data_IF_523542539596
#
_entry.id   IF_523542539596
#
_cell.length_a   1.000
_cell.length_b   1.000
_cell.length_c   1.000
_cell.angle_alpha   90.00
_cell.angle_beta   90.00
_cell.angle_gamma   90.00
#
_symmetry.space_group_name_H-M   'P 1'
#
loop_
_entity.id
_entity.type
_entity.pdbx_description
1 polymer ?
#
# COMPACT_ATOMS: atom_id res chain seq x y z
N UNK A 1 -32.65 -26.97 42.55
CA UNK A 1 -33.27 -26.25 41.08
C UNK A 1 -32.21 -24.93 41.03
N UNK A 2 -31.77 -24.99 40.27
CA UNK A 2 -31.01 -24.40 39.31
C UNK A 2 -31.02 -23.00 39.44
N UNK A 3 -29.85 -22.07 39.78
CA UNK A 3 -29.28 -20.53 39.24
C UNK A 3 -28.37 -20.48 38.74
N UNK A 4 -27.73 -21.63 37.80
CA UNK A 4 -27.06 -21.16 36.28
C UNK A 4 -27.54 -20.35 35.17
N UNK A 5 -27.23 -19.21 35.71
CA UNK A 5 -27.68 -17.94 35.08
C UNK A 5 -26.96 -17.08 34.40
N UNK A 6 -26.10 -16.66 33.72
CA UNK A 6 -25.59 -15.47 33.34
C UNK A 6 -24.33 -14.93 33.33
N UNK A 7 -22.98 -15.88 33.64
CA UNK A 7 -22.02 -15.05 33.31
C UNK A 7 -21.83 -14.04 32.12
N UNK A 8 -22.18 -13.54 31.50
CA UNK A 8 -21.66 -12.24 30.48
C UNK A 8 -20.44 -11.76 31.21
N UNK A 9 -19.59 -12.72 30.36
CA UNK A 9 -18.09 -12.25 30.86
C UNK A 9 -17.72 -10.55 30.07
N UNK A 10 -18.30 -9.63 30.78
CA UNK A 10 -17.98 -8.16 30.79
C UNK A 10 -16.59 -7.88 29.94
N UNK A 11 -16.50 -8.26 28.80
CA UNK A 11 -14.82 -7.84 28.55
C UNK A 11 -14.69 -6.02 29.07
N UNK A 12 -14.04 -6.35 29.79
CA UNK A 12 -13.31 -4.86 30.79
C UNK A 12 -12.20 -4.60 30.03
N UNK A 13 -12.27 -3.63 28.37
CA UNK A 13 -11.49 -3.37 27.60
C UNK A 13 -11.08 -2.41 28.56
N UNK A 14 -9.34 -2.36 28.72
CA UNK A 14 -8.55 -1.38 29.39
C UNK A 14 -8.69 -0.41 28.77
N UNK A 15 -8.42 1.30 28.84
CA UNK A 15 -8.59 1.98 27.86
C UNK A 15 -7.33 2.26 26.88
N UNK A 16 -6.18 0.85 27.36
CA UNK A 16 -5.43 0.80 26.04
C UNK A 16 -5.66 0.17 24.83
N UNK A 17 -6.64 -0.86 25.41
CA UNK A 17 -7.06 -1.71 24.29
C UNK A 17 -7.96 -1.27 23.46
N UNK A 18 -8.97 -0.40 24.21
CA UNK A 18 -9.65 0.95 23.13
C UNK A 18 -8.92 1.49 22.73
N UNK A 19 -7.95 2.18 23.03
CA UNK A 19 -7.40 3.10 21.73
C UNK A 19 -6.61 2.27 20.51
N UNK A 20 -6.17 0.78 20.91
CA UNK A 20 -5.87 0.30 19.87
C UNK A 20 -6.51 -0.15 18.90
N UNK A 21 -8.11 -0.52 19.48
CA UNK A 21 -9.28 -0.79 18.50
C UNK A 21 -9.52 0.34 17.52
N UNK A 22 -9.86 1.58 18.41
CA UNK A 22 -9.42 2.49 17.96
C UNK A 22 -8.62 3.29 16.78
N UNK A 23 -7.41 2.88 16.48
CA UNK A 23 -6.07 3.37 16.11
C UNK A 23 -6.41 1.83 14.72
N UNK A 24 -6.65 0.66 14.99
CA UNK A 24 -6.87 -0.04 14.24
C UNK A 24 -8.08 0.33 13.04
N UNK A 25 -9.19 0.55 13.89
CA UNK A 25 -10.33 0.88 13.14
C UNK A 25 -10.19 1.81 12.24
N UNK A 26 -9.53 3.00 12.48
CA UNK A 26 -8.96 4.21 11.55
C UNK A 26 -8.41 3.65 10.65
N UNK A 27 -6.98 3.11 10.74
CA UNK A 27 -6.35 2.24 9.41
C UNK A 27 -7.48 1.40 8.76
N UNK A 28 -7.90 1.01 9.31
CA UNK A 28 -9.16 -0.32 8.08
C UNK A 28 -9.91 0.63 7.53
N UNK A 29 -10.45 2.26 8.21
CA UNK A 29 -11.68 2.92 7.31
C UNK A 29 -10.55 3.81 6.49
N UNK A 30 -9.22 4.00 6.77
CA UNK A 30 -8.65 4.85 5.87
C UNK A 30 -8.25 3.94 4.51
N UNK A 31 -7.70 2.41 4.51
CA UNK A 31 -7.55 1.58 3.89
C UNK A 31 -9.02 1.33 2.76
N UNK A 32 -10.12 1.56 3.27
CA UNK A 32 -10.98 1.26 2.74
C UNK A 32 -11.68 2.54 1.75
N UNK A 33 -11.74 3.60 1.91
CA UNK A 33 -11.72 4.90 1.89
C UNK A 33 -10.66 5.18 0.96
N UNK A 34 -9.59 4.47 0.64
CA UNK A 34 -8.44 4.26 -0.13
C UNK A 34 -8.57 3.82 -1.67
N UNK A 35 -9.26 2.71 -1.36
CA UNK A 35 -9.90 1.38 -2.17
C UNK A 35 -10.77 2.10 -3.03
N UNK A 36 -11.84 2.65 -2.07
CA UNK A 36 -13.02 3.21 -3.12
C UNK A 36 -12.67 4.12 -3.89
N UNK A 37 -12.02 5.45 -2.87
CA UNK A 37 -11.47 6.16 -3.93
C UNK A 37 -10.41 5.27 -5.69
N UNK A 38 -9.59 4.42 -5.31
CA UNK A 38 -8.65 3.96 -6.47
C UNK A 38 -10.02 3.32 -7.36
N UNK A 39 -10.89 2.75 -6.84
CA UNK A 39 -11.88 2.30 -7.99
C UNK A 39 -12.76 3.33 -8.47
N UNK A 40 -13.18 4.29 -7.60
CA UNK A 40 -13.80 5.47 -8.44
C UNK A 40 -13.18 5.87 -9.32
N UNK A 41 -11.61 6.63 -9.17
CA UNK A 41 -10.60 6.78 -10.15
C UNK A 41 -10.37 6.12 -11.37
N UNK A 42 -10.64 4.98 -11.21
CA UNK A 42 -10.40 3.88 -12.40
C UNK A 42 -11.66 3.81 -13.20
N UNK A 43 -13.01 3.23 -12.08
CA UNK A 43 -14.40 3.50 -13.51
C UNK A 43 -14.52 5.17 -13.95
N UNK A 44 -14.15 6.29 -13.24
CA UNK A 44 -14.17 7.21 -13.72
C UNK A 44 -13.17 7.56 -15.11
N UNK A 45 -11.60 6.98 -15.09
CA UNK A 45 -11.24 6.64 -15.94
C UNK A 45 -11.32 5.97 -17.08
N UNK A 46 -12.31 5.16 -16.88
CA UNK A 46 -12.93 4.23 -17.84
C UNK A 46 -13.87 4.41 -19.03
N UNK A 47 -14.84 5.31 -17.90
CA UNK A 47 -16.15 6.20 -18.56
C UNK A 47 -15.25 7.49 -19.34
N UNK A 48 -14.40 7.91 -19.34
CA UNK A 48 -13.91 9.23 -20.22
C UNK A 48 -13.31 8.55 -20.95
N UNK A 49 -14.10 7.97 -21.93
CA UNK A 49 -13.53 7.30 -23.19
C UNK A 49 -14.39 8.31 -24.28
N UNK A 50 -13.50 9.42 -24.95
CA UNK A 50 -13.82 10.49 -25.01
C UNK A 50 -14.61 9.86 -26.95
N UNK A 51 -16.10 9.82 -26.72
CA UNK A 51 -17.07 9.79 -28.04
C UNK A 51 -15.50 9.87 -29.34
N UNK A 52 -15.74 8.68 -30.24
CA UNK A 52 -14.48 9.05 -31.24
C UNK A 52 -15.11 9.79 -31.95
N UNK A 53 -13.94 10.77 -32.48
CA UNK A 53 -14.34 11.87 -33.72
C UNK A 53 -14.52 11.12 -34.78
N UNK A 54 -15.65 10.80 -35.65
CA UNK A 54 -15.98 10.49 -36.86
C UNK A 54 -15.32 11.10 -38.41
N UNK A 55 -14.47 12.09 -37.86
CA UNK A 55 -13.73 12.65 -38.77
C UNK A 55 -12.16 12.35 -38.61
N UNK A 56 -12.26 11.97 -39.90
CA UNK A 56 -10.24 11.53 -40.42
C UNK A 56 -9.49 13.35 -39.99
N UNK A 57 -9.10 12.59 -38.67
CA UNK A 57 -7.91 13.62 -37.88
C UNK A 57 -6.79 13.78 -38.93
N UNK A 58 -5.76 14.21 -39.07
CA UNK A 58 -4.68 14.05 -39.64
C UNK A 58 -4.02 13.01 -39.04
N UNK A 59 -2.78 12.09 -39.62
CA UNK A 59 -2.59 11.34 -38.23
C UNK A 59 -1.61 12.03 -37.83
N UNK A 60 -0.83 12.82 -37.74
CA UNK A 60 -0.19 13.24 -36.69
C UNK A 60 -0.51 14.10 -35.66
N UNK A 61 -2.02 14.39 -35.94
CA UNK A 61 -3.08 15.29 -35.03
C UNK A 61 -3.67 13.91 -34.10
N UNK A 62 -3.77 12.74 -34.42
CA UNK A 62 -3.68 11.32 -33.95
C UNK A 62 -2.67 11.18 -32.82
N UNK A 63 -1.22 10.67 -33.25
CA UNK A 63 -0.18 10.40 -32.44
C UNK A 63 -0.01 11.29 -31.28
N UNK A 64 -0.43 12.71 -31.61
CA UNK A 64 -0.17 14.22 -30.59
C UNK A 64 -1.30 13.68 -29.33
N UNK A 65 -2.41 13.54 -29.74
CA UNK A 65 -3.67 13.25 -28.74
C UNK A 65 -3.37 12.18 -28.04
N UNK A 66 -2.50 10.76 -28.75
CA UNK A 66 -2.43 9.65 -27.98
C UNK A 66 -1.30 9.94 -27.04
N UNK A 67 -0.23 10.43 -27.65
CA UNK A 67 1.15 10.95 -26.81
C UNK A 67 0.19 11.50 -25.57
N UNK A 68 -0.67 12.40 -25.50
CA UNK A 68 -1.11 13.42 -24.40
C UNK A 68 -2.12 13.25 -23.18
N UNK A 69 -2.30 12.01 -24.14
CA UNK A 69 -3.41 11.16 -22.88
C UNK A 69 -2.27 9.60 -22.09
N UNK A 70 -1.54 9.51 -23.11
CA UNK A 70 -0.26 8.76 -22.32
C UNK A 70 0.63 9.33 -21.35
N UNK A 71 0.74 10.67 -21.38
CA UNK A 71 1.46 11.40 -20.48
C UNK A 71 0.12 11.55 -19.34
N UNK A 72 -0.92 11.73 -19.56
CA UNK A 72 -1.24 11.69 -18.29
C UNK A 72 -1.61 10.32 -17.82
N UNK A 73 -1.81 9.34 -18.43
CA UNK A 73 -1.44 8.26 -17.61
C UNK A 73 -0.26 7.72 -16.87
N UNK A 74 0.80 8.40 -17.31
CA UNK A 74 2.20 8.37 -16.74
C UNK A 74 1.83 8.98 -15.70
N UNK A 75 1.80 10.10 -15.40
CA UNK A 75 1.62 11.56 -13.83
C UNK A 75 0.29 11.07 -13.05
N UNK A 76 -0.61 10.26 -13.40
CA UNK A 76 -1.66 9.23 -12.73
C UNK A 76 -0.70 8.01 -12.18
N UNK A 77 -0.10 7.32 -12.49
CA UNK A 77 0.35 6.30 -12.32
C UNK A 77 1.85 6.84 -11.03
N UNK A 78 2.33 8.11 -11.62
CA UNK A 78 2.86 8.02 -10.43
C UNK A 78 2.62 8.70 -9.16
N UNK A 79 1.51 9.49 -9.58
CA UNK A 79 1.09 9.61 -7.90
C UNK A 79 0.48 8.45 -7.00
N UNK A 80 -0.16 7.15 -7.72
CA UNK A 80 -0.35 5.79 -7.30
C UNK A 80 0.65 5.78 -6.57
N UNK A 81 1.96 5.64 -7.03
CA UNK A 81 2.97 4.43 -6.45
C UNK A 81 3.19 5.79 -5.78
N UNK A 82 2.90 6.74 -5.07
CA UNK A 82 3.17 7.74 -4.15
C UNK A 82 2.42 7.84 -3.29
N UNK A 83 1.03 7.52 -3.28
CA UNK A 83 0.08 6.90 -1.94
C UNK A 83 0.41 5.59 -1.79
N UNK A 84 0.72 4.26 -2.88
CA UNK A 84 0.93 3.39 -2.16
C UNK A 84 2.28 3.26 -0.99
N UNK A 85 3.21 4.24 -1.77
CA UNK A 85 4.26 4.46 -0.71
C UNK A 85 3.79 5.17 0.64
N UNK A 86 2.83 5.90 0.11
CA UNK A 86 2.45 6.86 1.72
C UNK A 86 1.48 5.44 2.18
N UNK A 87 0.94 4.26 1.95
CA UNK A 87 0.70 3.36 2.91
C UNK A 87 1.69 2.61 3.78
N UNK A 88 2.39 2.18 2.71
CA UNK A 88 3.70 1.75 3.56
C UNK A 88 3.83 2.40 4.80
N UNK A 89 4.42 3.95 4.55
CA UNK A 89 4.70 4.36 5.94
C UNK A 89 3.78 4.30 7.21
N UNK A 90 2.59 4.52 6.89
CA UNK A 90 1.01 4.09 7.59
C UNK A 90 1.50 2.88 8.35
N UNK A 91 2.03 1.52 7.18
CA UNK A 91 2.43 0.13 7.68
C UNK A 91 3.21 0.18 8.56
N UNK A 92 4.87 1.02 8.82
CA UNK A 92 5.91 1.24 9.33
C UNK A 92 5.15 1.27 11.22
N UNK A 93 4.63 2.58 10.82
CA UNK A 93 3.92 3.43 12.12
C UNK A 93 3.09 2.36 12.89
N UNK A 94 2.06 1.91 12.33
CA UNK A 94 1.57 0.69 12.66
C UNK A 94 2.46 -0.57 13.32
N UNK A 95 3.42 -0.89 12.70
CA UNK A 95 3.99 -2.55 12.86
C UNK A 95 5.12 -1.64 14.41
N UNK A 96 5.47 -0.18 14.40
CA UNK A 96 6.20 0.18 15.70
C UNK A 96 4.90 0.05 16.73
N UNK A 97 3.69 1.10 16.36
CA UNK A 97 2.73 0.56 17.51
C UNK A 97 2.43 -0.39 18.23
N UNK A 98 2.22 -2.09 17.42
CA UNK A 98 1.97 -2.89 17.63
C UNK A 98 3.11 -4.07 18.12
N UNK A 99 4.83 -3.43 18.17
CA UNK A 99 5.53 -4.24 18.65
C UNK A 99 6.04 -3.18 19.84
N UNK A 100 5.68 -1.89 20.06
CA UNK A 100 5.28 -1.31 21.32
C UNK A 100 4.54 -2.12 21.74
N UNK A 101 3.31 -1.46 22.35
CA UNK A 101 2.38 -2.90 22.64
C UNK A 101 2.21 -4.62 22.90
N UNK A 102 2.62 -4.68 22.37
CA UNK A 102 3.27 -6.49 22.50
C UNK A 102 4.15 -6.59 23.94
N UNK A 103 5.19 -5.75 23.68
CA UNK A 103 6.31 -5.31 24.49
C UNK A 103 6.23 -5.16 25.37
N UNK A 104 4.79 -3.86 25.95
CA UNK A 104 4.49 -3.66 27.48
C UNK A 104 4.01 -4.82 27.86
N UNK A 105 2.80 -5.37 27.28
CA UNK A 105 2.23 -7.01 27.64
C UNK A 105 3.14 -7.39 28.00
N UNK A 106 4.19 -8.29 27.41
CA UNK A 106 4.99 -9.17 27.25
C UNK A 106 6.39 -8.87 28.78
N UNK A 107 6.76 -7.80 28.91
CA UNK A 107 7.47 -7.38 29.96
C UNK A 107 6.98 -7.18 31.02
N UNK A 108 5.37 -6.72 31.45
CA UNK A 108 4.85 -6.77 32.67
C UNK A 108 4.53 -8.19 33.47
N UNK A 109 4.98 -8.10 34.56
CA UNK A 109 4.92 -9.43 35.18
C UNK A 109 3.67 -9.48 35.86
N UNK A 110 2.96 -8.52 35.91
CA UNK A 110 1.58 -8.67 36.61
C UNK A 110 0.58 -9.41 35.64
N UNK A 111 0.38 -8.78 34.25
CA UNK A 111 -0.47 -10.12 33.43
C UNK A 111 -0.04 -10.98 33.78
N UNK A 112 0.75 -12.03 33.52
CA UNK A 112 1.50 -13.14 33.60
C UNK A 112 1.07 -14.09 35.20
N UNK A 113 1.29 -12.73 36.32
CA UNK A 113 0.72 -13.96 37.81
C UNK A 113 -0.93 -13.77 37.69
N UNK A 114 -1.58 -13.06 37.26
CA UNK A 114 -3.13 -12.69 36.59
C UNK A 114 -3.71 -13.93 36.30
N UNK A 115 -3.17 -14.16 35.22
CA UNK A 115 -3.84 -15.44 34.31
C UNK A 115 -3.22 -16.94 34.80
N UNK A 116 -2.78 -16.99 36.33
CA UNK A 116 -2.03 -18.25 36.70
C UNK A 116 -1.50 -19.07 36.19
N UNK A 117 -0.06 -18.30 35.18
CA UNK A 117 0.91 -18.54 34.73
C UNK A 117 1.93 -17.79 35.40
N UNK A 118 3.14 -18.55 36.00
CA UNK A 118 3.75 -18.23 37.37
C UNK A 118 5.18 -17.72 36.21
N UNK A 119 4.95 -18.19 34.99
CA UNK A 119 6.20 -17.96 34.14
C UNK A 119 6.05 -17.31 33.16
N UNK A 120 7.10 -15.67 33.00
CA UNK A 120 7.19 -15.30 31.80
C UNK A 120 7.64 -16.07 30.55
N UNK A 121 7.28 -15.51 29.47
CA UNK A 121 8.01 -15.93 28.23
C UNK A 121 9.39 -16.23 28.34
N UNK A 122 10.11 -17.06 27.52
CA UNK A 122 11.23 -17.27 27.61
C UNK A 122 12.15 -15.96 26.68
N UNK A 123 12.86 -15.78 27.18
CA UNK A 123 14.08 -14.37 26.76
C UNK A 123 14.29 -14.54 24.66
N UNK A 124 14.19 -15.97 24.80
CA UNK A 124 14.25 -16.54 23.10
C UNK A 124 13.22 -15.89 22.18
N UNK A 125 12.08 -16.19 22.94
CA UNK A 125 10.74 -15.84 22.06
C UNK A 125 10.61 -14.32 21.92
N UNK A 126 10.95 -13.46 23.18
CA UNK A 126 11.36 -12.22 22.95
C UNK A 126 12.31 -11.21 21.76
N UNK A 127 13.50 -12.43 21.62
CA UNK A 127 14.16 -11.73 20.84
C UNK A 127 13.93 -12.46 19.53
N UNK A 128 13.19 -13.09 19.50
CA UNK A 128 12.69 -13.49 18.08
C UNK A 128 11.58 -12.61 17.68
N UNK A 129 10.88 -12.52 18.40
CA UNK A 129 9.77 -11.03 17.70
C UNK A 129 10.56 -9.96 17.66
N UNK A 130 12.10 -9.69 17.73
CA UNK A 130 12.44 -8.29 17.73
C UNK A 130 13.04 -8.39 15.87
N UNK A 131 13.21 -9.75 16.14
CA UNK A 131 14.72 -9.87 14.85
C UNK A 131 13.03 -10.05 13.27
N UNK A 132 12.08 -10.53 13.91
CA UNK A 132 10.59 -10.61 13.13
C UNK A 132 10.21 -9.80 12.46
N UNK A 133 10.29 -8.48 13.29
CA UNK A 133 10.01 -7.48 13.34
C UNK A 133 10.41 -6.50 12.52
N UNK A 134 11.73 -6.65 12.65
CA UNK A 134 13.50 -5.85 11.59
C UNK A 134 13.35 -6.24 10.89
N UNK A 135 13.03 -7.21 10.41
CA UNK A 135 12.76 -8.16 8.82
C UNK A 135 11.59 -7.75 7.85
N UNK A 136 10.41 -7.61 8.98
CA UNK A 136 9.43 -7.16 8.74
C UNK A 136 9.17 -5.35 7.89
N UNK A 137 9.97 -5.02 9.09
CA UNK A 137 9.91 -3.54 8.61
C UNK A 137 11.31 -2.97 7.63
N UNK A 138 11.92 -4.11 7.53
CA UNK A 138 12.99 -3.86 6.37
C UNK A 138 12.40 -4.02 5.17
N UNK A 139 11.31 -5.33 4.69
CA UNK A 139 10.71 -5.67 3.55
C UNK A 139 10.37 -4.12 3.50
N UNK A 140 9.15 -3.51 4.04
CA UNK A 140 8.18 -2.55 4.07
C UNK A 140 9.11 -1.16 3.70
N UNK A 141 9.71 -1.46 4.43
CA UNK A 141 10.73 0.23 4.03
C UNK A 141 11.66 0.43 2.61
N UNK A 142 11.63 -1.33 1.93
CA UNK A 142 12.28 -1.20 0.39
C UNK A 142 11.08 -1.13 -0.34
N UNK A 143 9.74 -1.51 0.10
CA UNK A 143 8.76 -1.64 -0.85
C UNK A 143 8.34 -0.05 -1.07
N UNK A 144 8.41 0.37 0.24
CA UNK A 144 8.31 2.38 0.41
C UNK A 144 9.03 2.92 -0.50
N UNK A 145 10.68 2.83 -0.07
CA UNK A 145 11.85 3.34 -1.25
C UNK A 145 11.47 3.09 -2.61
N UNK A 146 11.35 1.89 -2.98
CA UNK A 146 11.26 1.60 -4.35
C UNK A 146 9.55 2.04 -5.13
N UNK A 147 8.86 2.05 -4.33
CA UNK A 147 7.42 2.92 -5.17
C UNK A 147 7.77 4.25 -5.33
N UNK A 148 8.43 5.24 -3.93
CA UNK A 148 8.48 6.20 -4.15
C UNK A 148 9.43 7.15 -5.31
N UNK A 149 10.59 6.13 -5.73
CA UNK A 149 11.59 5.72 -6.63
C UNK A 149 10.92 5.73 -7.63
N UNK A 150 9.75 4.62 -8.15
CA UNK A 150 9.13 4.31 -9.20
C UNK A 150 8.17 5.63 -9.69
N UNK A 151 7.47 5.66 -8.65
CA UNK A 151 6.47 7.16 -8.92
C UNK A 151 7.70 8.69 -9.28
N UNK A 152 8.72 8.76 -8.92
CA UNK A 152 9.56 9.99 -9.86
C UNK A 152 9.84 9.85 -10.94
N UNK A 153 10.47 8.55 -11.39
CA UNK A 153 10.74 7.91 -12.28
C UNK A 153 9.83 7.94 -13.63
N UNK A 154 8.39 7.68 -13.06
CA UNK A 154 7.40 7.68 -14.01
C UNK A 154 7.32 9.42 -14.60
N UNK A 155 7.09 10.19 -13.10
CA UNK A 155 7.05 12.02 -13.23
C UNK A 155 8.01 12.01 -14.11
N UNK A 156 8.97 11.99 -14.46
CA UNK A 156 10.55 12.35 -14.47
C UNK A 156 10.56 11.52 -16.38
N UNK A 157 9.71 10.62 -16.52
CA UNK A 157 9.94 9.57 -17.95
C UNK A 157 11.47 9.52 -17.92
N UNK A 158 12.27 9.04 -16.97
CA UNK A 158 13.65 8.43 -16.74
C UNK A 158 12.92 6.67 -16.28
N UNK A 159 14.57 6.01 -16.77
CA UNK A 159 14.50 4.68 -16.09
C UNK A 159 12.96 3.35 -16.33
N UNK A 160 12.40 3.59 -17.43
CA UNK A 160 11.33 2.86 -17.81
C UNK A 160 11.64 1.36 -16.98
N UNK A 161 12.85 0.64 -17.34
CA UNK A 161 12.56 -0.59 -17.15
C UNK A 161 13.15 -1.12 -15.49
N UNK A 162 13.46 0.26 -14.76
CA UNK A 162 13.11 0.03 -13.18
C UNK A 162 11.53 0.44 -12.80
N UNK A 163 10.99 1.34 -13.40
CA UNK A 163 9.45 1.01 -12.93
C UNK A 163 8.85 -0.05 -13.80
N UNK A 164 9.39 -0.62 -14.23
CA UNK A 164 8.35 -2.25 -14.62
C UNK A 164 9.02 -3.08 -14.07
N UNK A 165 10.16 -3.14 -13.33
CA UNK A 165 10.77 -4.25 -12.18
C UNK A 165 9.53 -3.91 -11.21
N UNK A 166 9.95 -2.81 -10.81
CA UNK A 166 8.81 -2.23 -9.28
C UNK A 166 7.34 -2.55 -9.36
N UNK A 167 7.20 -2.53 -10.50
CA UNK A 167 5.50 -2.45 -11.27
C UNK A 167 5.47 -4.39 -10.61
N UNK A 168 6.18 -5.39 -11.23
CA UNK A 168 6.26 -6.57 -11.14
C UNK A 168 6.33 -7.28 -9.70
N UNK A 169 7.16 -6.32 -8.72
CA UNK A 169 6.75 -6.67 -7.25
C UNK A 169 5.85 -6.04 -6.52
N UNK A 170 5.09 -4.99 -6.71
CA UNK A 170 3.73 -4.38 -6.77
C UNK A 170 3.00 -5.71 -7.07
N UNK A 171 3.17 -6.34 -8.38
CA UNK A 171 2.00 -7.26 -8.50
C UNK A 171 1.49 -8.86 -7.34
N UNK A 172 2.84 -8.70 -6.53
CA UNK A 172 2.79 -9.56 -5.37
C UNK A 172 1.77 -9.29 -4.27
N UNK A 173 1.46 -7.82 -4.39
CA UNK A 173 0.88 -7.29 -3.20
C UNK A 173 -0.97 -7.73 -3.31
N UNK A 174 -1.29 -8.22 -3.61
CA UNK A 174 -2.90 -8.75 -3.63
C UNK A 174 -3.42 -7.59 -2.36
N UNK A 175 -4.92 -6.88 -3.13
CA UNK A 175 -5.06 -6.93 -4.60
C UNK A 175 -4.72 -5.79 -4.87
N UNK A 176 -4.10 -4.65 -4.12
CA UNK A 176 -4.19 -3.31 -5.16
C UNK A 176 -2.63 -3.28 -5.84
N UNK A 177 -1.41 -3.86 -4.90
CA UNK A 177 -0.35 -4.08 -5.70
C UNK A 177 -1.04 -4.46 -6.76
N UNK A 178 -0.81 -5.26 -7.18
CA UNK A 178 -1.27 -6.13 -8.72
C UNK A 178 -1.99 -5.31 -9.44
N UNK A 179 -3.33 -4.26 -8.87
CA UNK A 179 -4.22 -4.11 -10.11
C UNK A 179 -2.94 -2.68 -10.33
N UNK A 180 -2.20 -1.79 -9.13
CA UNK A 180 -1.06 -1.01 -9.51
C UNK A 180 -0.26 -1.32 -10.70
N UNK A 181 0.54 -2.59 -10.55
CA UNK A 181 1.61 -3.22 -11.06
C UNK A 181 1.22 -3.64 -12.29
N UNK A 182 -0.18 -4.47 -12.62
CA UNK A 182 -0.48 -4.42 -14.13
C UNK A 182 -0.63 -3.56 -14.74
N UNK A 183 -1.33 -2.53 -14.15
CA UNK A 183 -1.73 -0.95 -15.64
C UNK A 183 -0.23 -0.19 -15.32
N UNK A 184 0.49 -0.33 -14.57
CA UNK A 184 1.86 0.15 -15.06
C UNK A 184 2.56 -0.46 -16.01
N UNK A 185 2.78 -1.83 -15.65
CA UNK A 185 3.57 -2.67 -17.40
C UNK A 185 2.32 -2.51 -18.55
N UNK A 186 0.91 -2.73 -17.97
CA UNK A 186 0.58 -2.08 -19.41
C UNK A 186 0.66 -0.95 -20.23
N UNK A 187 0.71 0.16 -19.61
CA UNK A 187 0.97 1.54 -19.81
C UNK A 187 2.35 1.31 -20.08
N UNK A 188 3.57 1.01 -19.70
CA UNK A 188 4.29 1.57 -19.87
C UNK A 188 5.28 0.55 -21.00
N UNK A 189 4.34 -0.56 -21.57
CA UNK A 189 4.29 -1.38 -22.72
C UNK A 189 4.21 -0.95 -24.04
N UNK A 190 3.44 0.51 -23.88
CA UNK A 190 2.49 0.79 -24.86
C UNK A 190 3.88 1.56 -26.07
N UNK A 191 3.63 1.68 -27.53
CA UNK A 191 4.98 1.66 -28.45
C UNK A 191 5.28 3.53 -28.24
N UNK A 192 3.88 4.21 -27.82
CA UNK A 192 3.92 5.79 -27.87
C UNK A 192 4.52 6.42 -26.63
N UNK A 193 4.53 5.37 -25.04
CA UNK A 193 5.33 5.47 -24.07
C UNK A 193 6.73 5.16 -24.11
N UNK A 194 7.08 4.25 -25.09
CA UNK A 194 8.45 3.83 -25.14
C UNK A 194 9.02 4.96 -26.19
N UNK A 195 8.46 5.99 -27.43
CA UNK A 195 9.07 6.71 -27.88
C UNK A 195 8.96 8.05 -27.08
N UNK A 196 8.10 8.54 -26.12
CA UNK A 196 8.38 9.11 -24.89
C UNK A 196 9.47 9.40 -23.94
N UNK A 197 9.96 8.14 -23.98
CA UNK A 197 11.09 7.82 -23.14
C UNK A 197 12.71 7.70 -24.04
N UNK A 198 12.20 7.53 -25.12
CA UNK A 198 13.57 7.47 -25.95
C UNK A 198 13.68 9.28 -26.35
N UNK A 199 12.74 9.77 -26.44
CA UNK A 199 12.97 11.16 -26.70
C UNK A 199 13.89 12.15 -26.14
N UNK A 200 13.82 11.20 -24.74
CA UNK A 200 14.63 12.56 -23.34
C UNK A 200 15.95 11.46 -23.02
N UNK A 201 16.41 10.26 -23.79
CA UNK A 201 17.73 10.13 -23.77
C UNK A 201 18.70 10.57 -24.56
N UNK A 202 18.12 11.34 -25.84
CA UNK A 202 19.13 11.63 -26.56
C UNK A 202 19.24 13.17 -26.32
N UNK A 203 18.63 13.60 -25.23
CA UNK A 203 18.95 15.69 -24.99
C UNK A 203 19.48 15.88 -24.08
#
# INVERSE_FOLDING_TARGET
MTKSADRVASVNLGGGEIVLILILLFVLAAGVIAVLALIYFIVRALHSRPATPSSALPPNLILQNQQKKDQEHLKLLSIFHFVFGGFALVGIAFLFAHYFFLHAIFSNPEMWKSQGNANPPPKAFLDAFIWLYAFLGAIILTGFTLNVLSGIFLWRKRHRIFSIVVAGVDCLQIPFGTALGVFTIMTLSRETVRELYAGKQGA
#
